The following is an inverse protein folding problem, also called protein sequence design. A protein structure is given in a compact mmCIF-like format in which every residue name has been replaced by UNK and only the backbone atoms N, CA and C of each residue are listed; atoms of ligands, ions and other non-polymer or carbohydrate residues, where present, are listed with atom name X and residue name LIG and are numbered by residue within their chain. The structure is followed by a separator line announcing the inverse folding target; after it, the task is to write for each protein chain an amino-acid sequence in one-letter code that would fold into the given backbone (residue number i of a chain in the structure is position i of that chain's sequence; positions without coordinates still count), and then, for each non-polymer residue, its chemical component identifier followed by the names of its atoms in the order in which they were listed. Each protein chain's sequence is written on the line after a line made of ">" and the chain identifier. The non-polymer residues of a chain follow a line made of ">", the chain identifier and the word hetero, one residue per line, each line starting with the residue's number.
data_IF_078696390840
#
_entry.id   IF_078696390840
#
_cell.length_a   1.000
_cell.length_b   1.000
_cell.length_c   1.000
_cell.angle_alpha   90.00
_cell.angle_beta   90.00
_cell.angle_gamma   90.00
#
_symmetry.space_group_name_H-M   'P 1'
#
loop_
_entity.id
_entity.type
_entity.pdbx_description
1 polymer ?
#
# COMPACT_ATOMS: atom_id res chain seq x y z
N UNK A 1 24.94 20.76 45.07
CA UNK A 1 23.41 21.01 45.12
C UNK A 1 23.35 20.91 43.55
N UNK A 2 22.90 20.57 42.67
CA UNK A 2 22.26 20.52 41.41
C UNK A 2 22.70 19.33 40.67
N UNK A 3 21.40 18.67 40.59
CA UNK A 3 21.28 17.60 39.35
C UNK A 3 20.05 18.17 39.02
N UNK A 4 19.78 17.89 37.28
CA UNK A 4 18.68 17.52 36.06
C UNK A 4 19.00 18.36 35.27
N UNK A 5 19.15 18.48 34.41
CA UNK A 5 18.28 17.61 33.25
C UNK A 5 18.90 17.04 31.63
N UNK A 6 18.65 15.82 31.74
CA UNK A 6 18.70 14.87 30.89
C UNK A 6 17.63 15.29 29.90
N UNK A 7 17.69 15.50 28.56
CA UNK A 7 16.08 15.26 27.73
C UNK A 7 15.95 14.05 27.39
N UNK A 8 15.10 13.74 27.81
CA UNK A 8 14.48 12.43 27.07
C UNK A 8 14.25 12.13 25.80
N UNK A 9 15.05 11.45 25.09
CA UNK A 9 15.42 11.08 24.17
C UNK A 9 13.45 10.18 23.27
N UNK A 10 12.96 10.42 22.48
CA UNK A 10 11.74 9.54 22.47
C UNK A 10 12.27 8.53 21.66
N UNK A 11 11.12 7.47 22.11
CA UNK A 11 11.33 6.11 21.43
C UNK A 11 11.52 5.87 19.93
N UNK A 12 12.45 5.11 19.28
CA UNK A 12 12.18 5.26 18.12
C UNK A 12 11.23 4.22 17.49
N UNK A 13 9.94 5.06 16.59
CA UNK A 13 9.14 4.40 16.01
C UNK A 13 8.91 3.01 15.29
N UNK A 14 8.42 1.91 15.83
CA UNK A 14 8.47 0.82 15.32
C UNK A 14 8.26 0.28 14.04
N UNK A 15 8.98 -0.32 13.48
CA UNK A 15 8.82 -0.79 12.04
C UNK A 15 7.03 -0.68 11.33
N UNK A 16 6.53 -1.02 12.15
CA UNK A 16 4.42 -1.20 12.38
C UNK A 16 3.86 0.19 12.34
N UNK A 17 4.73 1.01 13.54
CA UNK A 17 3.94 2.23 13.55
C UNK A 17 4.07 3.33 12.03
N UNK A 18 5.37 3.08 11.86
CA UNK A 18 6.43 3.44 10.62
C UNK A 18 5.46 3.17 9.30
N UNK A 19 4.89 2.19 9.32
CA UNK A 19 4.07 1.45 8.03
C UNK A 19 2.53 1.92 7.83
N UNK A 20 2.36 2.00 8.92
CA UNK A 20 0.60 2.48 9.46
C UNK A 20 0.58 4.40 9.09
N UNK A 21 1.65 5.14 9.26
CA UNK A 21 1.57 5.99 8.96
C UNK A 21 1.94 6.65 7.59
N UNK A 22 2.83 5.28 6.88
CA UNK A 22 2.92 5.63 5.23
C UNK A 22 1.45 5.09 4.57
N UNK A 23 0.92 4.27 5.31
CA UNK A 23 -0.51 3.70 4.79
C UNK A 23 -1.23 5.19 4.56
N UNK A 24 -1.52 5.64 5.75
CA UNK A 24 -2.63 7.20 5.83
C UNK A 24 -2.04 7.95 5.27
N UNK A 25 -0.67 8.32 4.84
CA UNK A 25 -0.55 9.47 3.95
C UNK A 25 -1.05 8.76 2.43
N UNK A 26 -0.72 7.65 2.35
CA UNK A 26 -1.09 7.46 0.62
C UNK A 26 -2.91 7.60 0.45
N UNK A 27 -3.31 6.30 1.69
CA UNK A 27 -4.78 7.08 1.46
C UNK A 27 -5.35 8.34 1.59
N UNK A 28 -4.58 9.33 1.95
CA UNK A 28 -5.34 10.63 1.90
C UNK A 28 -4.78 11.41 0.61
N UNK A 29 -3.68 10.77 -0.22
CA UNK A 29 -3.42 11.67 -0.75
C UNK A 29 -4.05 11.15 -2.25
N UNK A 30 -4.63 9.49 -2.06
CA UNK A 30 -5.40 8.71 -3.16
C UNK A 30 -6.87 9.21 -3.08
N UNK A 31 -6.88 9.49 -1.73
CA UNK A 31 -8.36 10.26 -1.24
C UNK A 31 -9.03 12.02 -2.62
N UNK A 32 -7.83 12.62 -2.23
CA UNK A 32 -7.68 13.57 -2.84
C UNK A 32 -7.64 13.84 -4.55
N UNK A 33 -6.91 12.18 -4.78
CA UNK A 33 -6.87 11.79 -5.97
C UNK A 33 -8.41 11.26 -6.78
N UNK A 34 -9.62 11.89 -5.80
CA UNK A 34 -11.18 11.32 -5.95
C UNK A 34 -10.90 9.29 -6.14
N UNK A 35 -9.97 8.88 -5.21
CA UNK A 35 -10.69 7.38 -5.09
C UNK A 35 -11.92 7.37 -3.37
N UNK A 36 -12.17 6.22 -3.93
CA UNK A 36 -13.22 5.93 -2.63
C UNK A 36 -12.17 4.99 -2.12
N UNK A 37 -11.99 4.85 -0.42
CA UNK A 37 -11.17 3.88 -0.29
C UNK A 37 -12.60 2.88 0.06
N UNK A 38 -12.18 1.39 -0.09
CA UNK A 38 -13.15 -0.20 0.33
C UNK A 38 -12.84 -0.52 1.41
N UNK A 39 -11.45 -0.52 1.14
CA UNK A 39 -10.85 -1.35 2.79
C UNK A 39 -9.54 -1.16 2.95
N UNK A 40 -8.87 -1.02 4.30
CA UNK A 40 -7.45 -0.82 4.51
C UNK A 40 -6.94 -2.79 4.91
N UNK A 41 -5.51 -2.87 4.86
CA UNK A 41 -4.61 -3.93 5.52
C UNK A 41 -5.59 -5.63 5.20
N UNK A 42 -5.76 -5.63 3.55
CA UNK A 42 -6.30 -6.75 3.53
C UNK A 42 -5.50 -8.15 3.54
N UNK A 43 -6.10 -9.31 4.07
CA UNK A 43 -5.20 -10.54 4.44
C UNK A 43 -6.30 -11.55 4.12
N UNK A 44 -5.63 -12.79 2.78
CA UNK A 44 -6.26 -13.45 3.26
C UNK A 44 -5.99 -14.58 4.45
N UNK A 45 -6.84 -15.66 4.09
CA UNK A 45 -6.28 -16.59 5.35
C UNK A 45 -5.40 -17.63 4.92
N UNK A 46 -4.99 -18.08 6.19
CA UNK A 46 -4.13 -19.46 5.91
C UNK A 46 -2.62 -18.87 5.97
N UNK A 47 -1.80 -19.97 5.73
CA UNK A 47 0.04 -19.75 5.40
C UNK A 47 0.25 -19.46 4.01
N UNK A 48 1.29 -18.85 4.20
CA UNK A 48 1.35 -17.90 2.17
C UNK A 48 0.39 -16.90 1.72
N UNK A 49 -0.60 -16.56 2.92
CA UNK A 49 -1.37 -15.20 2.39
C UNK A 49 -1.54 -14.42 1.67
N UNK A 50 -1.57 -13.64 1.20
CA UNK A 50 -1.78 -12.40 0.06
C UNK A 50 -1.91 -11.44 1.28
N UNK A 51 -1.78 -10.27 0.78
CA UNK A 51 -1.94 -8.71 1.89
C UNK A 51 -2.08 -7.82 0.42
N UNK A 52 -2.90 -6.87 0.73
CA UNK A 52 -3.29 -5.54 0.08
C UNK A 52 -3.50 -4.70 1.05
N UNK A 53 -2.64 -3.47 1.00
CA UNK A 53 -2.02 -2.20 1.97
C UNK A 53 -3.89 -1.62 2.16
N UNK A 54 -4.32 -1.04 0.52
CA UNK A 54 -5.28 -0.02 0.35
C UNK A 54 -5.93 -0.71 -0.57
N UNK A 55 -7.13 -1.15 -0.45
CA UNK A 55 -8.45 -1.12 -1.65
C UNK A 55 -9.06 -0.02 -1.75
N UNK A 56 -9.37 0.15 -2.70
CA UNK A 56 -9.50 1.43 -3.57
C UNK A 56 -10.63 1.40 -4.36
N UNK A 57 -11.85 2.56 -5.12
CA UNK A 57 -12.77 2.40 -6.02
C UNK A 57 -12.52 3.65 -6.66
N UNK A 58 -12.24 3.84 -7.78
CA UNK A 58 -12.42 5.06 -8.89
C UNK A 58 -13.44 5.49 -9.12
N UNK A 59 -13.70 6.82 -9.86
CA UNK A 59 -15.09 7.15 -10.05
C UNK A 59 -15.69 6.63 -11.17
N UNK A 60 -15.19 5.67 -12.08
CA UNK A 60 -15.60 4.87 -13.06
C UNK A 60 -15.85 3.75 -12.64
N UNK A 61 -15.68 3.24 -11.06
CA UNK A 61 -16.14 2.16 -10.57
C UNK A 61 -14.91 0.77 -10.39
N UNK A 62 -13.99 0.96 -11.37
CA UNK A 62 -12.88 0.21 -11.34
C UNK A 62 -12.08 0.27 -9.47
N UNK A 63 -11.76 -1.30 -9.44
CA UNK A 63 -11.40 -1.58 -8.22
C UNK A 63 -10.28 -1.47 -8.17
N UNK A 64 -9.55 -0.54 -7.42
CA UNK A 64 -8.26 -0.48 -7.32
C UNK A 64 -7.50 -1.32 -5.75
N UNK A 65 -6.38 -1.88 -6.45
CA UNK A 65 -5.52 -2.72 -5.05
C UNK A 65 -4.45 -2.20 -5.23
N UNK A 66 -3.96 -1.08 -4.16
CA UNK A 66 -2.83 -0.71 -4.27
C UNK A 66 -1.66 -1.01 -3.22
N UNK A 67 -0.66 -1.76 -3.04
CA UNK A 67 0.78 -1.42 -2.47
C UNK A 67 1.26 -0.35 -1.91
N UNK A 68 1.90 0.39 -1.10
CA UNK A 68 2.21 1.06 -0.33
C UNK A 68 3.71 0.95 -0.16
N UNK A 69 4.77 1.37 -0.55
CA UNK A 69 5.95 1.71 -0.32
C UNK A 69 7.10 2.49 -0.20
N UNK A 70 7.73 2.81 1.08
CA UNK A 70 8.93 3.80 0.98
C UNK A 70 9.69 3.70 0.58
N UNK A 71 10.13 4.41 -0.40
CA UNK A 71 11.16 4.10 -1.72
C UNK A 71 12.37 4.29 -0.70
N UNK A 72 13.39 2.73 -1.18
CA UNK A 72 14.60 3.16 -0.53
C UNK A 72 15.83 3.27 -1.23
N UNK A 73 16.86 3.43 -1.28
CA UNK A 73 17.90 4.00 -1.84
C UNK A 73 18.30 3.08 -2.95
N UNK A 74 18.43 2.09 -2.68
CA UNK A 74 18.08 1.03 -3.72
C UNK A 74 17.11 0.18 -4.73
N UNK A 75 16.12 0.94 -4.59
CA UNK A 75 15.19 0.56 -5.22
C UNK A 75 15.27 1.21 -6.68
N UNK A 76 16.16 1.50 -7.33
CA UNK A 76 16.50 2.19 -8.69
C UNK A 76 16.24 1.20 -9.97
N UNK A 77 14.87 0.86 -10.18
CA UNK A 77 14.17 0.38 -10.89
C UNK A 77 12.23 0.96 -11.04
N UNK A 78 12.04 0.97 -12.40
CA UNK A 78 10.36 1.31 -12.18
C UNK A 78 9.54 0.82 -10.97
N UNK A 79 8.16 1.56 -11.11
CA UNK A 79 6.99 0.74 -10.46
C UNK A 79 7.44 -0.79 -10.30
N UNK A 80 6.94 -1.57 -11.62
CA UNK A 80 7.11 -2.91 -11.18
C UNK A 80 8.70 -3.34 -11.57
N UNK A 81 9.57 -3.13 -11.22
CA UNK A 81 11.07 -3.65 -10.58
C UNK A 81 10.53 -3.38 -9.00
N UNK A 82 10.03 -2.31 -8.70
CA UNK A 82 10.09 -2.03 -7.08
C UNK A 82 9.04 -2.90 -6.64
N UNK A 83 8.20 -3.85 -6.90
CA UNK A 83 7.41 -5.17 -6.38
C UNK A 83 7.57 -6.44 -7.70
N UNK A 84 8.64 -6.81 -6.84
CA UNK A 84 9.20 -8.19 -7.19
C UNK A 84 8.55 -9.12 -7.42
N UNK A 85 8.34 -10.15 -8.50
CA UNK A 85 7.24 -11.65 -9.02
C UNK A 85 6.46 -12.03 -7.34
N UNK A 86 7.30 -12.39 -6.82
CA UNK A 86 6.46 -12.99 -5.53
C UNK A 86 5.19 -12.49 -4.79
N UNK A 87 6.08 -10.70 -4.86
CA UNK A 87 4.66 -10.24 -3.60
C UNK A 87 3.53 -9.74 -4.90
N UNK A 88 3.70 -9.71 -6.02
CA UNK A 88 2.53 -9.14 -6.71
C UNK A 88 1.88 -10.72 -7.17
N UNK A 89 2.94 -12.20 -7.22
CA UNK A 89 1.39 -13.20 -7.25
C UNK A 89 0.59 -13.16 -6.13
N UNK A 90 1.21 -12.97 -4.69
CA UNK A 90 0.68 -12.23 -3.41
C UNK A 90 -0.38 -11.67 -3.08
N UNK A 91 -0.39 -10.46 -4.08
CA UNK A 91 -1.19 -9.40 -3.84
C UNK A 91 -2.64 -9.68 -5.15
N UNK A 92 -2.45 -10.57 -6.38
CA UNK A 92 -3.30 -10.29 -7.45
C UNK A 92 -4.25 -11.87 -6.54
N UNK A 93 -3.68 -12.56 -5.81
CA UNK A 93 -4.30 -14.07 -4.58
C UNK A 93 -5.20 -13.18 -4.11
N UNK A 94 -4.66 -12.15 -3.22
CA UNK A 94 -5.63 -11.46 -2.11
C UNK A 94 -6.83 -10.52 -3.10
N UNK A 95 -6.02 -10.07 -4.22
CA UNK A 95 -7.27 -9.48 -4.99
C UNK A 95 -8.44 -10.21 -5.55
N UNK A 96 -7.91 -11.55 -5.99
CA UNK A 96 -9.30 -12.36 -6.36
C UNK A 96 -9.89 -13.10 -5.43
N UNK A 97 -8.89 -13.51 -4.01
CA UNK A 97 -9.97 -13.69 -2.84
C UNK A 97 -10.71 -12.75 -2.52
N UNK A 98 -10.52 -11.58 -2.61
CA UNK A 98 -11.31 -10.21 -1.75
C UNK A 98 -12.19 -10.05 -2.97
N UNK A 99 -12.56 -10.43 -4.43
CA UNK A 99 -13.06 -10.16 -5.45
C UNK A 99 -14.23 -11.20 -5.29
N UNK A 100 -14.17 -12.62 -4.48
CA UNK A 100 -14.94 -13.33 -4.49
C UNK A 100 -16.46 -13.01 -4.38
N UNK A 101 -16.75 -11.70 -3.56
CA UNK A 101 -17.75 -11.09 -2.65
C UNK A 101 -18.97 -10.67 -3.97
N UNK A 102 -18.26 -10.17 -4.73
CA UNK A 102 -18.88 -9.85 -6.31
C UNK A 102 -19.53 -10.83 -7.32
N UNK A 103 -20.95 -10.53 -7.53
CA UNK A 103 -21.60 -10.92 -8.52
C UNK A 103 -21.30 -11.40 -9.65
N UNK A 104 -20.73 -10.09 -10.13
CA UNK A 104 -20.08 -9.24 -11.51
C UNK A 104 -18.48 -8.85 -11.14
N UNK A 105 -17.96 -9.20 -12.16
CA UNK A 105 -16.44 -8.64 -11.75
C UNK A 105 -16.06 -7.43 -12.44
N UNK A 106 -16.10 -6.07 -11.46
CA UNK A 106 -15.87 -5.25 -11.90
C UNK A 106 -14.52 -5.11 -12.23
N UNK A 107 -14.16 -4.09 -12.78
CA UNK A 107 -13.04 -3.92 -13.96
C UNK A 107 -12.05 -3.59 -12.80
N UNK A 108 -10.79 -3.72 -12.47
CA UNK A 108 -9.51 -4.21 -11.62
C UNK A 108 -8.73 -3.31 -12.35
N UNK A 109 -6.92 -2.60 -11.26
CA UNK A 109 -6.35 -1.95 -11.42
C UNK A 109 -5.09 -2.53 -10.50
N UNK A 110 -3.91 -2.84 -10.74
CA UNK A 110 -3.20 -3.02 -9.54
C UNK A 110 -1.80 -1.68 -9.80
N UNK A 111 -2.23 -0.76 -8.20
CA UNK A 111 -1.43 0.22 -8.68
C UNK A 111 -0.23 0.22 -7.28
N UNK A 112 0.62 1.33 -7.42
CA UNK A 112 1.70 1.35 -6.63
C UNK A 112 1.35 2.98 -6.03
N UNK A 113 1.40 2.86 -4.61
CA UNK A 113 1.92 4.81 -4.12
C UNK A 113 3.50 4.06 -3.29
N UNK A 114 4.61 5.17 -4.06
CA UNK A 114 5.85 5.32 -3.54
C UNK A 114 5.93 6.46 -2.51
N UNK A 115 6.00 6.17 -1.39
CA UNK A 115 6.48 7.44 -0.54
C UNK A 115 7.45 7.45 -0.64
N UNK A 116 8.41 9.04 -0.82
CA UNK A 116 9.51 9.33 -1.82
C UNK A 116 9.76 10.82 -0.31
N UNK A 117 10.61 11.37 -0.58
CA UNK A 117 11.34 12.85 0.76
C UNK A 117 10.26 13.44 0.21
N UNK A 118 9.50 13.74 -1.13
CA UNK A 118 9.13 14.68 -2.19
C UNK A 118 7.60 14.28 -1.95
N UNK A 119 7.27 13.28 -1.25
CA UNK A 119 5.89 12.82 -1.11
C UNK A 119 5.66 11.73 -1.95
N UNK A 120 4.05 11.57 -2.02
CA UNK A 120 3.67 10.46 -2.36
C UNK A 120 4.03 10.33 -4.22
N UNK A 121 4.08 9.74 -4.49
CA UNK A 121 4.18 9.00 -6.07
C UNK A 121 3.02 7.96 -6.53
N UNK A 122 2.01 7.73 -7.29
CA UNK A 122 1.33 7.26 -7.66
C UNK A 122 1.29 6.47 -8.68
N UNK A 123 1.58 5.76 -9.14
CA UNK A 123 1.74 4.83 -10.34
C UNK A 123 1.03 3.49 -10.47
N UNK A 124 -0.04 4.29 -11.53
CA UNK A 124 -1.40 3.44 -12.07
C UNK A 124 -1.16 2.08 -13.02
N UNK A 125 -1.51 1.13 -12.68
CA UNK A 125 -1.29 -0.14 -13.51
C UNK A 125 0.64 -0.66 -13.41
N UNK A 126 0.51 -0.50 -12.35
CA UNK A 126 2.44 -0.73 -12.06
C UNK A 126 2.46 -2.20 -12.67
N UNK A 127 1.42 -3.04 -12.06
CA UNK A 127 1.92 -4.36 -13.28
C UNK A 127 0.01 -5.06 -13.33
N UNK A 128 0.43 -6.19 -14.27
CA UNK A 128 -0.69 -6.78 -14.30
C UNK A 128 -0.90 -8.52 -13.47
N UNK A 129 -2.34 -8.58 -13.46
CA UNK A 129 -2.75 -10.00 -13.09
C UNK A 129 -2.06 -11.52 -13.86
N UNK A 130 -0.97 -11.08 -14.74
CA UNK A 130 -0.75 -12.25 -15.79
C UNK A 130 -0.29 -13.63 -15.02
#
# INVERSE_FOLDING_TARGET
>A
MQFLQQGKAGTPATTKARGDAGEDEALAYLQDQGLRLLQRNYRTPGRGGGEIDLIMQSADGTVVFVEVRKRSRSDFGGAGASIGRTKQQRIVFAARHYLMRWRRMPPTRFDVVLLEGTGPVWLQAAFDAS
#
